data_IF_557182337268
#
_entry.id   IF_557182337268
#
_cell.length_a   1.000
_cell.length_b   1.000
_cell.length_c   1.000
_cell.angle_alpha   90.00
_cell.angle_beta   90.00
_cell.angle_gamma   90.00
#
_symmetry.space_group_name_H-M   'P 1'
#
loop_
_entity.id
_entity.type
_entity.pdbx_description
1 polymer ?
#
# COMPACT_ATOMS: atom_id res chain seq x y z
N UNK A 1 8.09 -19.49 27.41
CA UNK A 1 8.19 -18.40 27.64
C UNK A 1 7.38 -17.56 26.72
N UNK A 2 7.26 -17.55 25.42
CA UNK A 2 6.08 -16.72 24.75
C UNK A 2 5.11 -16.39 25.46
N UNK A 3 4.09 -17.31 26.06
CA UNK A 3 2.61 -17.08 26.65
C UNK A 3 2.42 -16.32 27.69
N UNK A 4 3.57 -15.94 27.97
CA UNK A 4 3.54 -14.85 29.10
C UNK A 4 3.89 -13.25 28.81
N UNK A 5 4.93 -13.31 27.46
CA UNK A 5 5.20 -12.09 26.25
C UNK A 5 4.17 -11.53 26.12
N UNK A 6 2.68 -12.76 25.37
CA UNK A 6 1.69 -12.18 24.43
C UNK A 6 0.96 -11.47 25.08
N UNK A 7 0.62 -11.66 26.62
CA UNK A 7 -0.27 -11.06 27.48
C UNK A 7 -0.36 -9.65 27.28
N UNK A 8 0.73 -8.96 27.42
CA UNK A 8 0.97 -7.45 26.72
C UNK A 8 1.81 -7.24 25.39
N UNK A 9 1.12 -7.56 24.61
CA UNK A 9 2.11 -7.61 23.14
C UNK A 9 2.35 -5.61 22.80
N UNK A 10 1.69 -4.93 23.46
CA UNK A 10 1.69 -3.53 23.21
C UNK A 10 2.69 -2.68 23.71
N UNK A 11 2.72 -3.44 25.30
CA UNK A 11 3.66 -2.69 26.41
C UNK A 11 5.19 -3.82 26.28
N UNK A 12 5.33 -4.73 25.62
CA UNK A 12 6.65 -5.10 25.35
C UNK A 12 6.86 -4.96 24.22
N UNK A 13 6.38 -4.66 23.03
CA UNK A 13 6.37 -3.89 21.86
C UNK A 13 7.38 -2.38 21.84
N UNK A 14 6.62 -1.54 23.08
CA UNK A 14 7.35 -0.26 23.40
C UNK A 14 8.76 -0.42 23.71
N UNK A 15 8.66 -1.17 24.48
CA UNK A 15 10.02 -1.30 25.35
C UNK A 15 11.06 -2.05 24.43
N UNK A 16 10.84 -2.49 23.42
CA UNK A 16 11.36 -3.40 22.01
C UNK A 16 12.04 -1.99 21.22
N UNK A 17 11.27 -1.28 20.80
CA UNK A 17 11.36 -0.11 19.68
C UNK A 17 12.24 0.82 20.51
N UNK A 18 12.05 1.20 22.31
CA UNK A 18 12.71 1.85 22.84
C UNK A 18 14.35 1.41 23.27
N UNK A 19 13.89 0.31 23.38
CA UNK A 19 16.12 -0.58 23.05
C UNK A 19 16.31 -0.31 22.18
N UNK A 20 15.79 -0.76 21.07
CA UNK A 20 16.11 -0.03 19.23
C UNK A 20 17.00 1.04 19.40
N UNK A 21 16.28 1.94 19.78
CA UNK A 21 16.35 3.34 19.77
C UNK A 21 17.34 4.04 20.94
N UNK A 22 17.49 3.06 21.98
CA UNK A 22 18.70 3.23 22.62
C UNK A 22 20.28 2.96 22.21
N UNK A 23 20.18 1.69 21.22
CA UNK A 23 21.41 1.19 21.10
C UNK A 23 21.46 1.79 19.98
N UNK A 24 20.32 2.08 19.07
CA UNK A 24 20.61 2.82 17.48
C UNK A 24 19.92 3.65 17.37
N UNK A 25 20.37 5.27 18.07
CA UNK A 25 19.55 6.45 17.37
C UNK A 25 19.46 6.94 16.21
N UNK A 26 19.57 6.54 14.79
CA UNK A 26 19.76 6.96 14.01
C UNK A 26 18.79 6.10 13.51
N UNK A 27 18.27 5.12 14.22
CA UNK A 27 17.32 3.88 13.48
C UNK A 27 15.63 4.46 13.68
N UNK A 28 15.87 5.73 14.29
CA UNK A 28 14.03 6.51 14.33
C UNK A 28 14.31 7.11 13.44
N UNK A 29 15.12 7.32 12.59
CA UNK A 29 14.48 8.22 11.13
C UNK A 29 13.91 7.66 10.00
N UNK A 30 13.69 6.20 10.44
CA UNK A 30 13.25 5.21 9.01
C UNK A 30 12.08 5.12 9.49
N UNK A 31 11.38 5.98 10.69
CA UNK A 31 9.83 5.87 11.48
C UNK A 31 9.11 7.08 10.73
N UNK A 32 7.79 6.98 10.88
CA UNK A 32 6.98 7.98 10.50
C UNK A 32 6.68 8.52 11.82
N UNK A 33 6.87 8.09 12.53
CA UNK A 33 6.57 8.98 14.37
C UNK A 33 7.63 9.61 14.97
N UNK A 34 8.78 9.56 14.22
CA UNK A 34 10.46 9.87 14.62
C UNK A 34 9.86 11.59 15.67
N UNK A 35 9.47 12.80 14.81
CA UNK A 35 8.87 13.08 15.64
C UNK A 35 7.85 13.40 16.79
N UNK A 36 7.71 12.22 17.03
CA UNK A 36 6.44 12.38 18.51
C UNK A 36 7.36 12.83 19.55
N UNK A 37 6.29 14.04 20.15
CA UNK A 37 6.39 14.71 21.51
C UNK A 37 7.32 13.53 22.55
N UNK A 38 6.32 12.65 22.68
CA UNK A 38 6.62 11.46 23.84
C UNK A 38 5.99 10.48 23.26
N UNK A 39 7.77 9.82 22.69
CA UNK A 39 7.53 8.99 21.56
C UNK A 39 6.84 7.51 22.58
N UNK A 40 7.06 7.13 23.80
CA UNK A 40 6.62 5.77 24.37
C UNK A 40 5.26 6.10 25.23
N UNK A 41 4.31 6.94 24.89
CA UNK A 41 3.04 7.27 24.61
C UNK A 41 2.51 7.24 23.20
N UNK A 42 3.12 7.53 22.49
CA UNK A 42 2.86 7.67 20.70
C UNK A 42 2.09 6.48 20.73
N UNK A 43 0.85 6.82 19.92
CA UNK A 43 -0.15 6.22 19.85
C UNK A 43 -0.20 4.99 18.36
N UNK A 44 1.28 6.24 17.56
CA UNK A 44 1.82 5.19 16.42
C UNK A 44 2.62 4.10 16.91
N UNK A 45 3.82 4.55 17.51
CA UNK A 45 4.40 3.93 17.84
C UNK A 45 3.56 2.60 18.53
N UNK A 46 2.64 2.20 19.02
CA UNK A 46 1.70 1.41 20.26
C UNK A 46 1.53 0.54 19.14
N UNK A 47 0.50 0.81 17.69
CA UNK A 47 0.20 0.40 16.93
C UNK A 47 1.23 -0.44 15.88
N UNK A 48 2.16 0.00 15.41
CA UNK A 48 3.41 -0.03 14.97
C UNK A 48 3.89 -1.42 15.72
N UNK A 49 4.44 -1.25 16.97
CA UNK A 49 5.29 -2.18 18.24
C UNK A 49 4.28 -3.29 18.22
N UNK A 50 2.74 -3.49 18.00
CA UNK A 50 1.91 -3.85 18.38
C UNK A 50 1.52 -5.31 17.22
N UNK A 51 1.61 -4.62 16.05
CA UNK A 51 2.13 -5.27 15.25
C UNK A 51 2.83 -6.28 14.51
N UNK A 52 4.55 -5.64 15.11
CA UNK A 52 5.66 -6.12 15.04
C UNK A 52 5.24 -7.47 16.27
N UNK A 53 5.29 -7.24 16.86
CA UNK A 53 5.19 -8.12 18.06
C UNK A 53 4.07 -9.59 18.34
N UNK A 54 2.85 -9.20 17.34
CA UNK A 54 1.89 -10.36 16.56
C UNK A 54 2.71 -11.22 15.53
N UNK A 55 3.28 -10.01 14.40
CA UNK A 55 4.19 -10.63 13.70
C UNK A 55 5.16 -11.96 14.20
N UNK A 56 6.11 -11.65 15.22
CA UNK A 56 7.33 -12.52 15.84
C UNK A 56 5.99 -13.57 16.50
N UNK A 57 4.81 -13.05 16.76
CA UNK A 57 4.45 -14.46 17.70
C UNK A 57 3.66 -15.42 16.60
N UNK A 58 3.32 -15.54 15.76
CA UNK A 58 2.87 -16.03 14.60
C UNK A 58 4.09 -16.62 14.17
N UNK A 59 5.35 -16.26 13.98
CA UNK A 59 6.39 -16.60 13.72
C UNK A 59 6.84 -17.55 14.73
N UNK A 60 7.01 -17.67 16.78
CA UNK A 60 6.90 -18.30 17.18
C UNK A 60 6.30 -19.62 17.46
N UNK A 61 4.64 -19.37 16.76
CA UNK A 61 3.93 -20.01 16.94
C UNK A 61 4.15 -21.36 15.71
N UNK A 62 4.87 -20.88 14.76
CA UNK A 62 5.31 -21.91 13.52
C UNK A 62 6.48 -22.20 14.01
N UNK A 63 7.23 -22.54 15.03
CA UNK A 63 8.09 -22.85 15.42
C UNK A 63 7.91 -24.71 14.97
N UNK A 64 7.18 -25.42 15.47
CA UNK A 64 6.09 -26.68 15.51
C UNK A 64 7.15 -26.97 13.99
N UNK A 65 6.74 -25.90 13.20
CA UNK A 65 6.68 -26.30 11.25
C UNK A 65 8.03 -25.40 11.03
N UNK A 66 9.45 -25.44 11.12
CA UNK A 66 10.80 -24.53 10.65
C UNK A 66 10.10 -24.51 9.34
N UNK A 67 10.02 -25.54 8.20
CA UNK A 67 10.11 -25.58 7.27
C UNK A 67 8.97 -24.64 6.32
N UNK A 68 7.60 -24.54 6.99
CA UNK A 68 6.95 -23.35 6.62
C UNK A 68 7.09 -22.22 6.96
N UNK A 69 8.00 -22.39 7.79
CA UNK A 69 8.30 -20.66 8.15
C UNK A 69 8.90 -19.84 6.84
N UNK A 70 10.24 -20.73 6.51
CA UNK A 70 11.18 -20.60 5.76
C UNK A 70 10.85 -19.28 4.80
N UNK A 71 9.66 -19.86 3.64
CA UNK A 71 9.30 -18.69 2.86
C UNK A 71 8.36 -17.88 3.25
N UNK A 72 8.22 -17.65 4.57
CA UNK A 72 7.66 -16.29 5.14
C UNK A 72 8.79 -15.66 5.98
N UNK A 73 9.75 -16.69 6.79
CA UNK A 73 11.01 -15.27 6.52
C UNK A 73 11.77 -14.47 5.82
N UNK A 74 11.82 -15.34 4.45
CA UNK A 74 12.59 -15.20 3.38
C UNK A 74 11.85 -14.01 3.11
N UNK A 75 10.75 -13.88 2.21
CA UNK A 75 9.40 -13.06 2.04
C UNK A 75 9.80 -11.48 2.75
N UNK A 76 9.68 -11.85 4.50
CA UNK A 76 9.76 -10.97 5.41
C UNK A 76 11.24 -10.34 5.37
N UNK A 77 12.60 -11.14 5.19
CA UNK A 77 13.49 -10.27 4.86
C UNK A 77 13.55 -9.61 3.54
N UNK A 78 13.49 -9.94 1.83
CA UNK A 78 13.27 -9.55 1.88
C UNK A 78 12.49 -7.63 1.13
N UNK A 79 11.34 -7.84 2.26
CA UNK A 79 10.60 -6.84 2.42
C UNK A 79 11.61 -5.89 3.56
N UNK A 80 12.12 -5.96 4.34
CA UNK A 80 13.14 -5.36 5.25
C UNK A 80 14.13 -4.57 4.34
N UNK A 81 14.57 -4.83 3.03
CA UNK A 81 15.53 -4.36 2.35
C UNK A 81 14.34 -3.11 1.30
N UNK A 82 13.53 -2.99 1.46
CA UNK A 82 12.55 -2.12 0.91
C UNK A 82 12.65 -0.47 2.02
N UNK A 83 13.01 -0.87 2.97
CA UNK A 83 12.67 0.04 4.02
C UNK A 83 14.27 0.47 4.37
N UNK A 84 15.27 0.02 3.75
CA UNK A 84 16.40 0.15 4.04
C UNK A 84 17.64 -0.42 5.14
N UNK A 85 16.84 -1.60 5.05
CA UNK A 85 17.55 -2.47 6.25
C UNK A 85 18.39 -2.78 5.78
N UNK A 86 19.86 -3.17 6.97
CA UNK A 86 21.14 -3.55 6.62
C UNK A 86 21.24 -4.40 7.30
N UNK A 87 22.31 -5.80 6.78
CA UNK A 87 22.92 -6.42 7.36
C UNK A 87 23.27 -5.83 9.01
N UNK A 88 24.13 -5.01 9.71
CA UNK A 88 24.27 -4.81 10.29
C UNK A 88 22.90 -4.10 11.68
N UNK A 89 22.02 -3.85 10.87
CA UNK A 89 21.01 -3.82 11.86
C UNK A 89 20.68 -5.15 12.64
N UNK A 90 20.92 -6.54 12.06
CA UNK A 90 19.84 -7.49 12.47
C UNK A 90 20.90 -7.75 14.43
N UNK A 91 22.02 -7.55 14.71
CA UNK A 91 22.16 -7.94 16.13
C UNK A 91 21.92 -6.62 16.96
N UNK A 92 21.63 -5.77 16.51
CA UNK A 92 20.69 -4.60 17.32
C UNK A 92 19.73 -4.48 17.74
N UNK A 93 18.79 -5.69 16.54
CA UNK A 93 17.28 -6.05 16.96
C UNK A 93 17.22 -7.03 17.45
N UNK A 94 18.39 -8.39 17.47
CA UNK A 94 18.41 -9.18 18.42
C UNK A 94 18.55 -8.86 19.95
N UNK A 95 19.57 -7.85 20.08
CA UNK A 95 19.92 -7.58 21.47
C UNK A 95 18.75 -6.87 22.31
N UNK A 96 18.05 -6.21 21.47
CA UNK A 96 16.49 -5.26 21.96
C UNK A 96 15.76 -6.59 22.15
N UNK A 97 15.47 -7.67 20.93
CA UNK A 97 14.76 -8.87 21.36
C UNK A 97 14.82 -9.37 22.70
N UNK A 98 16.39 -10.05 22.83
CA UNK A 98 16.52 -10.53 24.19
C UNK A 98 16.54 -9.57 25.83
N UNK A 99 17.07 -8.69 25.00
CA UNK A 99 16.58 -7.66 26.49
C UNK A 99 14.96 -7.32 26.95
N UNK A 100 14.38 -7.43 25.66
CA UNK A 100 12.60 -7.30 26.24
C UNK A 100 12.16 -8.85 26.44
N UNK A 101 12.78 -9.72 26.17
CA UNK A 101 12.15 -11.30 26.97
C UNK A 101 12.64 -11.38 28.54
N UNK A 102 13.92 -10.95 28.35
CA UNK A 102 14.05 -10.43 30.01
C UNK A 102 13.27 -9.63 30.55
N UNK A 103 13.03 -8.68 30.10
CA UNK A 103 12.35 -7.41 31.30
C UNK A 103 10.76 -8.34 31.26
N UNK A 104 9.99 -9.01 30.36
CA UNK A 104 8.75 -9.74 30.63
C UNK A 104 9.08 -11.03 30.63
N UNK A 105 10.12 -11.70 30.88
CA UNK A 105 10.18 -13.15 31.82
C UNK A 105 10.87 -13.05 33.04
N UNK A 106 11.73 -12.64 33.17
CA UNK A 106 12.10 -12.36 34.60
C UNK A 106 11.53 -12.36 35.79
N UNK A 107 10.54 -11.77 35.48
CA UNK A 107 9.31 -11.50 37.28
C UNK A 107 9.04 -12.61 37.45
N UNK A 108 8.81 -13.34 36.40
CA UNK A 108 7.94 -14.85 36.55
C UNK A 108 8.77 -15.58 36.65
N UNK A 109 10.62 -15.24 37.03
CA UNK A 109 11.61 -16.26 37.25
C UNK A 109 11.89 -17.49 35.71
N UNK A 110 10.88 -17.38 34.76
CA UNK A 110 11.26 -18.16 33.71
C UNK A 110 12.55 -17.60 32.80
N UNK A 111 13.37 -16.38 32.91
CA UNK A 111 14.50 -15.85 32.22
C UNK A 111 15.43 -17.03 33.08
N UNK A 112 15.63 -18.10 32.24
CA UNK A 112 17.01 -18.83 32.67
C UNK A 112 18.09 -18.54 31.62
N UNK A 113 19.18 -18.97 31.83
CA UNK A 113 20.37 -19.31 31.32
C UNK A 113 19.87 -20.31 29.62
N UNK A 114 19.14 -21.31 29.98
CA UNK A 114 18.59 -22.46 29.13
C UNK A 114 17.77 -21.28 27.96
N UNK A 115 17.25 -20.53 28.45
CA UNK A 115 15.74 -20.32 27.71
C UNK A 115 16.40 -18.80 27.25
N UNK A 116 17.03 -17.98 27.60
CA UNK A 116 18.02 -17.16 27.23
C UNK A 116 19.00 -17.82 25.92
N UNK A 117 19.42 -18.99 25.80
CA UNK A 117 19.96 -19.52 25.02
C UNK A 117 19.01 -19.96 23.94
N UNK A 118 18.37 -20.87 24.26
CA UNK A 118 17.11 -21.15 23.36
C UNK A 118 16.56 -20.35 22.32
N UNK A 119 16.37 -18.65 22.89
CA UNK A 119 15.88 -17.50 22.20
C UNK A 119 17.19 -17.17 21.56
N UNK A 120 18.60 -16.83 21.83
CA UNK A 120 19.82 -16.50 20.98
C UNK A 120 19.50 -17.58 19.68
N UNK A 121 19.55 -18.91 19.85
CA UNK A 121 19.66 -19.87 18.66
C UNK A 121 18.46 -19.81 17.69
N UNK A 122 16.67 -19.25 18.05
CA UNK A 122 15.50 -19.03 17.95
C UNK A 122 16.16 -17.46 16.58
N UNK A 123 16.97 -17.13 17.02
CA UNK A 123 16.94 -15.39 16.30
C UNK A 123 18.15 -16.12 15.11
N UNK A 124 19.46 -16.61 15.84
CA UNK A 124 20.29 -16.82 14.83
C UNK A 124 19.33 -17.57 13.50
N UNK A 125 18.01 -18.76 13.75
CA UNK A 125 18.23 -18.62 13.12
C UNK A 125 17.23 -18.02 11.96
N UNK A 126 16.64 -17.19 12.65
CA UNK A 126 15.32 -16.33 12.05
C UNK A 126 16.17 -15.51 10.93
N UNK A 127 17.59 -15.43 11.39
CA UNK A 127 18.88 -14.14 11.06
C UNK A 127 19.53 -15.30 9.51
N UNK A 128 19.54 -16.43 9.78
CA UNK A 128 20.27 -17.41 9.06
C UNK A 128 19.42 -16.93 7.75
N UNK A 129 18.09 -17.22 7.50
CA UNK A 129 16.86 -16.96 6.98
C UNK A 129 16.35 -15.72 6.35
N UNK A 130 16.73 -14.80 6.91
CA UNK A 130 15.97 -13.24 6.58
C UNK A 130 17.88 -12.22 5.90
N UNK A 131 18.79 -12.60 6.71
CA UNK A 131 19.58 -11.62 5.95
C UNK A 131 20.23 -11.98 4.82
N UNK A 132 20.42 -13.48 4.32
CA UNK A 132 20.46 -13.97 2.61
C UNK A 132 19.50 -12.92 1.65
N UNK A 133 18.36 -13.09 1.84
CA UNK A 133 17.17 -12.64 1.31
C UNK A 133 16.48 -11.24 1.08
N UNK A 134 17.27 -10.57 2.45
CA UNK A 134 17.45 -9.15 2.84
C UNK A 134 18.69 -8.31 1.34
N UNK A 135 19.67 -9.30 1.63
CA UNK A 135 21.13 -8.85 0.70
C UNK A 135 20.96 -8.98 -0.69
N UNK A 136 20.42 -10.18 -0.84
CA UNK A 136 19.90 -10.52 -2.42
C UNK A 136 18.64 -9.54 -3.13
N UNK A 137 17.52 -8.90 -2.37
CA UNK A 137 16.72 -8.17 -2.45
C UNK A 137 17.42 -6.69 -2.40
N UNK A 138 17.99 -5.91 -1.70
CA UNK A 138 18.57 -5.22 -1.65
C UNK A 138 19.21 -4.83 -3.40
N UNK A 139 20.26 -6.02 -3.16
CA UNK A 139 21.21 -5.71 -4.70
C UNK A 139 20.21 -5.69 -5.86
N UNK A 140 19.05 -6.48 -5.81
CA UNK A 140 18.31 -6.36 -6.95
C UNK A 140 17.53 -4.84 -6.66
N UNK A 141 17.29 -4.32 -6.03
CA UNK A 141 16.44 -2.73 -5.99
C UNK A 141 17.88 -1.82 -6.39
N UNK A 142 19.38 -1.97 -5.90
CA UNK A 142 20.26 -0.82 -5.95
C UNK A 142 20.24 -1.49 -7.65
N UNK A 143 20.58 -2.46 -8.18
CA UNK A 143 20.51 -2.63 -9.75
C UNK A 143 19.45 -2.27 -10.94
N UNK A 144 18.21 -1.57 -9.96
CA UNK A 144 17.12 -1.78 -11.09
C UNK A 144 17.14 -0.04 -11.42
N UNK A 145 16.46 0.12 -12.80
CA UNK A 145 16.85 1.26 -12.99
C UNK A 145 15.42 2.10 -12.36
N UNK A 146 15.81 3.39 -12.54
CA UNK A 146 15.05 4.84 -11.76
C UNK A 146 13.41 4.65 -12.18
N UNK A 147 13.05 3.76 -13.66
CA UNK A 147 11.69 3.70 -14.18
C UNK A 147 11.13 2.69 -13.34
N UNK A 148 11.75 1.32 -13.43
CA UNK A 148 11.86 -0.34 -12.74
C UNK A 148 11.33 0.15 -11.08
N UNK A 149 12.40 0.73 -10.76
CA UNK A 149 12.08 1.53 -9.40
C UNK A 149 10.45 2.02 -8.96
N UNK A 150 10.12 2.81 -9.66
CA UNK A 150 9.39 3.69 -10.16
C UNK A 150 8.12 2.90 -10.06
N UNK A 151 7.73 2.02 -11.27
CA UNK A 151 7.41 0.75 -11.11
C UNK A 151 6.78 0.10 -10.03
N UNK A 152 8.19 -0.66 -9.48
CA UNK A 152 8.19 -1.33 -8.06
C UNK A 152 7.36 -0.79 -7.06
N UNK A 153 7.61 0.22 -7.12
CA UNK A 153 6.98 1.37 -5.86
C UNK A 153 5.37 1.19 -5.35
N UNK A 154 5.06 1.42 -6.64
CA UNK A 154 3.31 1.64 -7.31
C UNK A 154 2.67 0.39 -7.28
N UNK A 155 3.41 -0.65 -7.78
CA UNK A 155 2.64 -2.03 -7.39
C UNK A 155 2.80 -2.58 -5.89
N UNK A 156 4.42 -2.61 -4.99
CA UNK A 156 4.38 -2.97 -3.69
C UNK A 156 2.89 -2.22 -3.15
N UNK A 157 3.25 -0.98 -3.25
CA UNK A 157 2.16 0.56 -2.48
C UNK A 157 0.37 -0.08 -2.83
N UNK A 158 0.10 -0.56 -3.92
CA UNK A 158 -0.83 -1.03 -4.67
C UNK A 158 -1.49 -2.24 -3.93
N UNK A 159 -0.34 -3.04 -3.92
CA UNK A 159 -0.82 -4.54 -3.11
C UNK A 159 -1.58 -4.50 -1.66
N UNK A 160 -1.24 -3.03 -0.96
CA UNK A 160 -1.57 -3.09 0.24
C UNK A 160 -3.31 -2.75 -0.08
N UNK A 161 -3.20 -1.64 -0.87
CA UNK A 161 -4.69 -0.60 -0.68
C UNK A 161 -5.64 -2.08 -1.27
N UNK A 162 -5.64 -2.33 -2.13
CA UNK A 162 -6.08 -3.47 -2.74
C UNK A 162 -6.53 -4.20 -2.23
N UNK A 163 -6.06 -4.90 -0.67
CA UNK A 163 -6.63 -5.94 0.72
C UNK A 163 -8.08 -4.93 1.05
N UNK A 164 -8.38 -4.04 0.44
CA UNK A 164 -10.54 -3.18 1.16
C UNK A 164 -10.18 -2.09 0.08
N UNK A 165 -10.44 -2.63 -1.37
CA UNK A 165 -10.84 -1.99 -2.73
C UNK A 165 -11.91 -1.05 -2.71
N UNK A 166 -13.00 -1.39 -1.91
CA UNK A 166 -14.37 -1.35 -1.72
C UNK A 166 -14.21 0.04 -0.58
N UNK A 167 -13.77 -0.32 0.63
CA UNK A 167 -13.14 1.22 1.33
C UNK A 167 -12.59 1.82 0.97
N UNK A 168 -11.59 1.60 0.65
CA UNK A 168 -10.44 3.04 -0.15
C UNK A 168 -11.50 3.96 -1.50
N UNK A 169 -11.97 2.74 -2.31
CA UNK A 169 -12.62 3.29 -3.48
C UNK A 169 -14.04 4.57 -3.07
N UNK A 170 -14.77 4.38 -2.12
CA UNK A 170 -15.62 5.06 -1.14
C UNK A 170 -14.99 6.02 -0.88
N UNK A 171 -14.00 6.46 -0.30
CA UNK A 171 -13.09 7.50 -0.12
C UNK A 171 -12.54 8.51 -1.21
N UNK A 172 -12.20 7.52 -2.21
CA UNK A 172 -12.01 8.36 -3.39
C UNK A 172 -13.00 9.33 -4.45
N UNK A 173 -13.95 8.73 -4.44
CA UNK A 173 -15.21 9.27 -4.87
C UNK A 173 -15.71 10.48 -3.66
N UNK A 174 -15.76 10.10 -2.47
CA UNK A 174 -16.07 10.75 -1.63
C UNK A 174 -15.29 12.32 -1.32
N UNK A 175 -13.90 12.10 -1.82
CA UNK A 175 -12.94 13.12 -2.04
C UNK A 175 -13.00 13.86 -3.48
N UNK A 176 -13.73 13.24 -4.42
CA UNK A 176 -13.77 13.60 -5.54
C UNK A 176 -15.09 14.71 -5.05
N UNK A 177 -16.27 14.11 -4.95
CA UNK A 177 -17.38 15.49 -4.50
C UNK A 177 -16.91 16.07 -3.45
N UNK A 178 -16.30 16.05 -2.34
CA UNK A 178 -15.90 16.98 -1.68
C UNK A 178 -14.94 17.84 -2.73
N UNK A 179 -13.89 17.82 -3.27
CA UNK A 179 -13.36 18.75 -4.00
C UNK A 179 -14.19 19.62 -5.22
N UNK A 180 -15.11 18.44 -6.09
CA UNK A 180 -16.27 19.22 -7.03
C UNK A 180 -17.22 18.64 -6.74
N UNK A 181 -17.85 19.31 -5.82
CA UNK A 181 -19.16 18.93 -5.67
C UNK A 181 -20.43 18.77 -6.96
N UNK A 182 -20.13 19.38 -8.23
CA UNK A 182 -20.15 19.11 -9.41
C UNK A 182 -20.00 17.79 -10.08
N UNK A 183 -19.05 17.41 -9.92
CA UNK A 183 -18.88 16.41 -10.40
C UNK A 183 -20.08 14.87 -10.01
N UNK A 184 -20.60 15.18 -9.21
CA UNK A 184 -21.85 14.15 -8.62
C UNK A 184 -22.94 14.42 -9.99
N UNK A 185 -23.22 15.25 -10.41
CA UNK A 185 -24.09 15.31 -11.44
C UNK A 185 -23.88 14.34 -12.49
N UNK A 186 -22.60 13.88 -12.48
CA UNK A 186 -22.28 12.98 -14.02
C UNK A 186 -23.02 11.77 -13.62
N UNK A 187 -22.68 11.05 -12.44
CA UNK A 187 -23.39 10.27 -11.92
C UNK A 187 -24.48 9.88 -11.65
N UNK A 188 -24.89 8.26 -12.00
CA UNK A 188 -26.58 7.81 -12.12
C UNK A 188 -27.08 7.95 -10.44
N UNK A 189 -26.21 7.81 -9.50
CA UNK A 189 -26.99 7.70 -8.02
C UNK A 189 -26.41 8.66 -7.31
N UNK A 190 -26.63 10.15 -8.13
CA UNK A 190 -26.39 11.55 -7.58
C UNK A 190 -27.72 11.66 -6.36
N UNK A 191 -28.67 11.28 -6.66
CA UNK A 191 -30.05 11.60 -5.83
C UNK A 191 -30.04 10.16 -4.64
N UNK A 192 -28.74 9.61 -4.34
CA UNK A 192 -28.82 8.63 -3.43
C UNK A 192 -29.01 9.37 -1.92
N UNK A 193 -30.11 9.53 -0.92
CA UNK A 193 -30.05 9.30 -0.03
C UNK A 193 -29.20 9.27 0.92
N UNK A 194 -27.67 8.28 1.13
CA UNK A 194 -26.79 8.08 2.07
C UNK A 194 -25.44 7.61 0.95
N UNK A 195 -25.26 8.82 0.35
CA UNK A 195 -24.37 8.23 -1.00
C UNK A 195 -23.09 7.40 -0.30
N UNK A 196 -22.50 7.65 0.64
CA UNK A 196 -21.52 6.81 1.60
C UNK A 196 -22.00 5.60 1.29
N UNK A 197 -23.20 4.80 1.68
CA UNK A 197 -23.98 3.76 1.78
C UNK A 197 -24.25 3.18 0.63
N UNK A 198 -24.20 4.16 -0.65
CA UNK A 198 -25.08 3.29 -1.49
C UNK A 198 -24.25 2.20 -2.53
N UNK A 199 -25.33 1.38 -2.65
CA UNK A 199 -24.57 0.35 -3.22
C UNK A 199 -24.48 0.46 -4.85
N UNK A 200 -25.07 1.73 -5.58
CA UNK A 200 -24.68 1.66 -6.56
C UNK A 200 -22.77 2.56 -6.62
N UNK A 201 -22.74 3.78 -5.45
CA UNK A 201 -21.79 3.93 -5.64
C UNK A 201 -20.49 3.08 -5.08
N UNK A 202 -20.60 2.09 -4.02
CA UNK A 202 -19.91 1.19 -3.59
C UNK A 202 -19.43 0.06 -5.46
N UNK A 203 -20.23 -0.45 -5.88
CA UNK A 203 -20.32 -0.79 -7.43
C UNK A 203 -19.65 -0.40 -8.29
N UNK A 204 -19.73 1.21 -8.64
CA UNK A 204 -18.87 1.98 -9.26
C UNK A 204 -17.62 2.18 -8.99
N UNK A 205 -17.62 2.44 -7.74
CA UNK A 205 -16.11 2.56 -6.81
C UNK A 205 -15.14 1.26 -7.10
N UNK A 206 -15.86 -0.11 -6.98
CA UNK A 206 -14.79 -0.98 -7.27
C UNK A 206 -14.91 -1.07 -8.27
N UNK A 207 -15.69 -0.90 -9.35
CA UNK A 207 -15.23 -0.99 -10.53
C UNK A 207 -13.92 -0.38 -11.13
N UNK A 208 -13.89 0.67 -10.52
CA UNK A 208 -13.01 1.68 -10.73
C UNK A 208 -11.76 1.74 -9.94
N UNK A 209 -11.70 1.14 -8.97
CA UNK A 209 -10.32 0.61 -8.13
C UNK A 209 -9.84 -0.92 -8.90
N UNK A 210 -10.42 -1.61 -9.11
CA UNK A 210 -10.26 -2.48 -10.14
C UNK A 210 -9.76 -2.17 -11.07
N UNK A 211 -9.99 -1.37 -12.44
CA UNK A 211 -9.53 -0.80 -13.53
C UNK A 211 -8.03 -0.15 -13.33
N UNK A 212 -8.23 0.74 -11.74
CA UNK A 212 -6.53 1.11 -11.98
C UNK A 212 -5.45 -0.01 -11.37
N UNK A 213 -5.94 -1.14 -10.43
CA UNK A 213 -5.05 -1.87 -10.57
C UNK A 213 -4.96 -2.62 -11.64
N UNK A 214 -5.46 -3.17 -12.58
CA UNK A 214 -5.34 -3.32 -13.71
C UNK A 214 -4.19 -2.60 -14.20
N UNK A 215 -4.15 -1.47 -14.65
CA UNK A 215 -3.06 -0.41 -15.20
C UNK A 215 -2.04 -0.48 -14.35
N UNK A 216 -2.02 -0.58 -13.19
CA UNK A 216 -0.51 -0.65 -11.84
C UNK A 216 -0.22 -2.09 -12.35
N UNK A 217 -1.17 -3.47 -12.78
CA UNK A 217 -0.04 -4.67 -12.76
C UNK A 217 0.40 -4.45 -14.58
N UNK A 218 -0.23 -3.51 -15.25
CA UNK A 218 0.21 -3.55 -16.37
C UNK A 218 1.11 -2.25 -16.82
N UNK A 219 1.72 -2.04 -15.52
CA UNK A 219 2.78 -1.09 -15.96
C UNK A 219 4.36 -1.62 -15.95
N UNK A 220 4.40 -2.71 -16.17
CA UNK A 220 5.83 -3.98 -16.30
C UNK A 220 5.84 -3.95 -18.26
N UNK A 221 4.65 -3.77 -18.72
CA UNK A 221 4.28 -3.67 -20.30
C UNK A 221 3.40 -2.51 -20.62
N UNK A 222 4.04 -1.24 -20.50
CA UNK A 222 3.63 0.18 -20.76
C UNK A 222 3.12 0.34 -21.73
N UNK A 223 3.90 -0.53 -22.86
CA UNK A 223 3.61 -0.46 -24.55
C UNK A 223 1.77 -1.17 -24.71
N UNK A 224 1.42 -2.26 -24.09
CA UNK A 224 0.05 -2.59 -24.31
C UNK A 224 -0.86 -1.92 -23.40
N UNK A 225 -0.46 -1.39 -22.48
CA UNK A 225 -1.30 -0.66 -21.39
C UNK A 225 -1.65 0.59 -22.35
N UNK A 226 -0.88 1.20 -23.26
CA UNK A 226 -1.62 2.79 -23.73
C UNK A 226 -2.21 2.71 -24.72
N UNK A 227 -2.86 1.70 -25.64
CA UNK A 227 -3.93 1.57 -26.44
C UNK A 227 -5.48 1.45 -25.50
N UNK A 228 -5.63 0.82 -24.45
CA UNK A 228 -6.37 0.74 -23.24
C UNK A 228 -6.56 2.21 -22.57
N UNK A 229 -5.52 2.57 -22.23
CA UNK A 229 -5.83 4.10 -21.33
C UNK A 229 -6.22 5.20 -22.59
N UNK A 230 -5.94 5.13 -23.87
CA UNK A 230 -6.41 5.94 -25.14
C UNK A 230 -7.71 5.40 -24.94
N UNK A 231 -8.28 4.41 -24.77
CA UNK A 231 -9.65 3.99 -25.39
C UNK A 231 -10.44 4.18 -23.93
N UNK A 232 -10.06 4.42 -22.87
CA UNK A 232 -10.48 4.82 -21.78
C UNK A 232 -10.98 5.96 -21.85
N UNK A 233 -10.02 6.75 -21.89
CA UNK A 233 -9.70 8.54 -22.49
C UNK A 233 -11.12 8.77 -22.77
N UNK A 234 -11.15 8.32 -24.41
CA UNK A 234 -12.04 8.98 -25.31
C UNK A 234 -13.43 8.04 -24.77
N UNK A 235 -13.60 6.64 -24.08
CA UNK A 235 -14.93 6.51 -23.10
C UNK A 235 -15.43 7.56 -22.53
N UNK A 236 -14.76 8.04 -21.41
CA UNK A 236 -15.04 9.23 -20.84
C UNK A 236 -15.31 10.45 -20.95
N UNK A 237 -15.21 10.68 -22.69
CA UNK A 237 -16.11 12.31 -23.21
C UNK A 237 -17.40 11.96 -23.43
N UNK A 238 -17.72 10.16 -23.56
CA UNK A 238 -19.12 10.25 -23.69
C UNK A 238 -20.26 10.69 -22.69
N UNK A 239 -19.42 10.43 -21.34
CA UNK A 239 -19.45 11.10 -20.21
C UNK A 239 -19.55 12.59 -19.70
N UNK A 240 -19.00 13.34 -20.75
CA UNK A 240 -18.97 14.94 -20.21
C UNK A 240 -17.61 14.61 -19.79
N UNK A 241 -16.73 14.22 -19.42
CA UNK A 241 -15.63 14.20 -18.64
C UNK A 241 -14.93 15.62 -19.11
N UNK A 242 -14.24 16.26 -18.83
CA UNK A 242 -13.60 17.34 -19.27
C UNK A 242 -11.88 17.39 -18.93
N UNK A 243 -11.18 18.00 -19.52
CA UNK A 243 -9.95 17.84 -19.09
C UNK A 243 -9.49 18.57 -17.54
N UNK A 244 -10.25 19.65 -17.43
CA UNK A 244 -10.13 20.14 -15.66
C UNK A 244 -10.56 19.50 -14.94
N UNK A 245 -11.10 18.12 -15.02
CA UNK A 245 -11.25 16.91 -14.05
C UNK A 245 -9.78 16.39 -13.91
N UNK A 246 -9.10 15.85 -14.44
CA UNK A 246 -7.86 15.23 -14.10
C UNK A 246 -6.87 15.38 -13.53
N UNK A 247 -6.97 17.16 -13.17
CA UNK A 247 -6.28 17.27 -11.49
C UNK A 247 -7.07 17.18 -10.58
N UNK A 248 -8.44 17.03 -10.65
CA UNK A 248 -9.28 16.79 -9.10
C UNK A 248 -9.04 14.83 -8.80
N UNK A 249 -9.00 14.70 -9.87
CA UNK A 249 -9.13 13.17 -9.87
C UNK A 249 -7.66 12.58 -9.45
N UNK A 250 -6.56 13.02 -9.82
CA UNK A 250 -5.31 13.03 -9.42
C UNK A 250 -5.09 13.33 -7.89
N UNK A 251 -5.84 14.23 -7.44
CA UNK A 251 -5.56 15.05 -6.11
C UNK A 251 -6.47 13.92 -5.29
N UNK A 252 -7.33 13.33 -5.58
CA UNK A 252 -8.81 12.33 -5.00
C UNK A 252 -7.88 10.89 -4.84
N UNK A 253 -6.83 10.72 -5.81
CA UNK A 253 -6.35 9.36 -5.74
C UNK A 253 -5.31 9.74 -4.96
N UNK A 254 -4.25 10.65 -4.79
CA UNK A 254 -3.66 10.67 -3.84
C UNK A 254 -3.84 10.85 -2.76
N UNK A 255 -4.66 11.40 -2.41
CA UNK A 255 -5.24 11.14 -0.81
C UNK A 255 -5.50 10.44 -0.36
N UNK A 256 -6.30 9.25 -1.74
CA UNK A 256 -6.85 8.29 -0.94
C UNK A 256 -5.70 7.14 -0.82
N UNK A 257 -4.72 7.15 -1.59
CA UNK A 257 -3.34 6.74 -1.43
C UNK A 257 -2.88 6.70 -0.50
N UNK A 258 -2.72 8.13 0.44
CA UNK A 258 -2.08 8.60 1.61
C UNK A 258 -2.94 7.93 3.18
N UNK A 259 -4.16 7.89 2.82
CA UNK A 259 -5.15 7.37 4.10
C UNK A 259 -5.06 5.71 3.89
N UNK A 260 -4.75 5.08 2.64
CA UNK A 260 -4.58 3.71 2.87
C UNK A 260 -3.23 3.53 3.57
N UNK A 261 -1.89 3.99 2.95
CA UNK A 261 -0.64 3.27 2.93
C UNK A 261 -0.04 4.24 4.21
N UNK A 262 -0.38 5.70 5.14
CA UNK A 262 0.31 6.13 6.14
C UNK A 262 -0.54 5.16 6.85
N UNK A 263 -0.86 4.78 7.66
CA UNK A 263 -1.41 4.21 8.83
C UNK A 263 -0.23 2.66 9.02
N UNK A 264 0.43 2.20 7.58
CA UNK A 264 1.42 1.01 7.82
C UNK A 264 2.62 1.52 7.38
N UNK A 265 2.90 3.02 7.08
CA UNK A 265 4.23 3.96 7.06
C UNK A 265 4.39 3.65 5.93
N UNK A 266 3.78 2.81 5.06
CA UNK A 266 4.20 3.14 3.81
C UNK A 266 4.09 4.52 2.70
N UNK A 267 3.55 5.43 3.07
CA UNK A 267 3.45 6.71 2.12
C UNK A 267 4.40 7.61 2.60
N UNK A 268 5.45 7.27 1.67
CA UNK A 268 6.94 8.10 1.77
C UNK A 268 6.76 8.78 0.87
N UNK A 269 7.45 10.24 0.80
CA UNK A 269 7.86 11.44 -0.22
C UNK A 269 8.02 9.88 -1.32
N UNK A 270 8.83 9.27 -1.51
CA UNK A 270 9.46 8.50 -2.93
C UNK A 270 8.13 7.96 -3.09
N UNK A 271 7.48 7.44 -2.63
CA UNK A 271 6.35 6.16 -2.92
C UNK A 271 4.70 7.30 -3.64
N UNK A 272 4.82 8.74 -2.73
CA UNK A 272 4.05 9.83 -3.66
C UNK A 272 4.67 10.33 -4.92
N UNK A 273 6.13 10.49 -4.89
CA UNK A 273 6.27 10.78 -6.34
C UNK A 273 6.09 9.78 -7.63
N UNK A 274 6.07 8.35 -7.21
CA UNK A 274 6.38 7.74 -8.12
C UNK A 274 4.77 7.32 -8.08
N UNK A 275 3.27 7.54 -7.81
CA UNK A 275 2.36 7.50 -8.03
C UNK A 275 1.98 9.20 -8.57
N UNK A 276 2.36 10.30 -8.22
CA UNK A 276 2.19 11.48 -8.71
C UNK A 276 2.35 11.30 -10.35
N UNK A 277 3.86 10.59 -10.68
CA UNK A 277 4.58 10.65 -11.88
C UNK A 277 4.07 9.47 -12.81
N UNK A 278 2.97 8.68 -12.28
CA UNK A 278 2.16 7.47 -12.53
C UNK A 278 0.64 8.17 -12.89
N UNK A 279 0.55 8.97 -12.31
CA UNK A 279 -1.23 9.61 -12.71
C UNK A 279 -0.96 10.61 -13.47
N UNK A 280 0.47 11.62 -13.92
CA UNK A 280 0.89 12.06 -14.86
C UNK A 280 0.94 11.51 -16.35
N UNK A 281 1.15 10.16 -16.15
CA UNK A 281 1.84 9.25 -17.52
C UNK A 281 0.16 8.92 -17.95
N UNK A 282 -0.52 8.59 -17.01
CA UNK A 282 -1.86 8.74 -16.98
C UNK A 282 -2.42 9.62 -17.94
N UNK A 283 -2.67 10.19 -17.62
CA UNK A 283 -3.14 11.66 -17.92
C UNK A 283 -2.82 11.87 -19.38
N UNK A 284 -1.34 11.96 -19.45
CA UNK A 284 -0.92 12.80 -20.98
C UNK A 284 -1.22 11.34 -22.06
N UNK A 285 -1.95 10.04 -21.50
CA UNK A 285 -2.08 9.31 -22.89
C UNK A 285 -3.91 9.67 -23.07
N UNK A 286 -4.27 9.54 -21.75
CA UNK A 286 -5.97 9.18 -21.46
C UNK A 286 -6.58 10.90 -22.06
N UNK A 287 -6.08 11.94 -21.75
CA UNK A 287 -6.65 13.54 -22.26
C UNK A 287 -6.56 13.43 -23.55
N UNK A 288 -5.28 13.34 -24.67
CA UNK A 288 -5.40 13.90 -26.16
C UNK A 288 -6.67 12.57 -26.78
N UNK A 289 -6.86 11.58 -25.97
CA UNK A 289 -8.08 10.59 -26.46
C UNK A 289 -9.14 10.99 -26.23
N UNK A 290 -9.52 11.49 -25.16
CA UNK A 290 -10.97 12.45 -24.40
C UNK A 290 -10.99 13.38 -25.53
N UNK A 291 -10.14 14.69 -25.23
CA UNK A 291 -10.54 15.59 -26.22
C UNK A 291 -10.68 15.33 -27.54
N UNK A 292 -10.17 14.22 -28.47
CA UNK A 292 -10.21 14.16 -30.09
C UNK A 292 -11.55 13.29 -29.99
N UNK A 293 -12.11 12.61 -29.04
CA UNK A 293 -13.46 11.99 -28.86
C UNK A 293 -14.64 13.20 -28.50
N UNK A 294 -14.31 13.86 -27.42
CA UNK A 294 -15.54 14.92 -27.30
C UNK A 294 -15.26 15.58 -28.87
N UNK A 295 -14.32 16.05 -29.61
CA UNK A 295 -14.38 16.66 -30.72
C UNK A 295 -15.36 16.31 -31.79
N UNK A 296 -14.94 14.70 -31.45
CA UNK A 296 -16.17 14.24 -32.82
C UNK A 296 -17.08 14.13 -32.47
N UNK A 297 -18.04 13.78 -31.19
CA UNK A 297 -19.00 13.96 -30.62
C UNK A 297 -19.83 15.17 -30.76
N UNK A 298 -19.04 16.55 -30.17
CA UNK A 298 -19.62 17.55 -31.32
C UNK A 298 -19.51 18.10 -32.43
N UNK A 299 -18.76 17.37 -33.30
CA UNK A 299 -18.97 17.47 -34.86
C UNK A 299 -19.65 16.62 -35.30
N UNK A 300 -19.89 15.59 -34.94
CA UNK A 300 -21.11 14.41 -35.20
C UNK A 300 -22.43 15.02 -35.80
N UNK A 301 -23.08 14.82 -37.17
CA UNK A 301 -24.49 14.90 -37.44
C UNK A 301 -25.78 14.72 -36.17
N UNK A 302 -26.77 14.56 -36.54
CA UNK A 302 -28.41 13.94 -36.02
C UNK A 302 -28.37 12.49 -36.17
N UNK A 303 -27.79 12.42 -37.80
CA UNK A 303 -27.87 10.52 -37.92
C UNK A 303 -27.17 10.04 -37.44
N UNK A 304 -25.63 10.50 -37.65
CA UNK A 304 -24.34 9.84 -37.25
C UNK A 304 -24.98 9.62 -35.51
N UNK A 305 -25.08 10.51 -35.31
CA UNK A 305 -25.15 10.37 -33.60
C UNK A 305 -26.19 9.36 -33.06
N UNK A 306 -27.56 8.96 -34.00
CA UNK A 306 -28.14 8.24 -33.77
C UNK A 306 -27.83 6.72 -33.93
N UNK A 307 -26.65 6.92 -35.40
CA UNK A 307 -26.20 5.22 -35.53
C UNK A 307 -25.34 4.25 -34.45
N UNK A 308 -24.59 5.70 -34.18
CA UNK A 308 -23.38 5.36 -33.24
C UNK A 308 -23.89 4.30 -32.11
N UNK A 309 -25.24 5.50 -31.51
CA UNK A 309 -26.22 4.96 -30.25
C UNK A 309 -26.71 3.68 -30.45
N UNK A 310 -27.16 3.40 -31.73
CA UNK A 310 -27.70 1.76 -31.87
C UNK A 310 -26.61 0.77 -31.86
N UNK A 311 -25.64 1.64 -32.12
CA UNK A 311 -23.82 0.66 -32.54
C UNK A 311 -23.85 -0.06 -30.82
N UNK A 312 -23.42 1.29 -30.34
CA UNK A 312 -22.82 1.05 -28.54
C UNK A 312 -23.85 0.73 -27.73
N UNK A 313 -25.24 0.79 -28.08
CA UNK A 313 -26.49 -0.13 -27.18
C UNK A 313 -26.28 -1.61 -27.40
N UNK A 314 -25.79 -1.70 -29.01
CA UNK A 314 -26.18 -3.15 -29.76
C UNK A 314 -24.70 -3.79 -29.22
N UNK A 315 -23.40 -3.74 -29.22
CA UNK A 315 -22.22 -4.10 -28.27
C UNK A 315 -22.91 -4.53 -26.79
N UNK A 316 -23.82 -4.01 -25.87
CA UNK A 316 -23.83 -4.29 -24.75
C UNK A 316 -24.47 -5.45 -24.73
N UNK A 317 -25.14 -5.85 -26.03
CA UNK A 317 -26.18 -6.96 -25.50
C UNK A 317 -25.74 -8.38 -26.06
N UNK A 318 -24.16 -8.41 -27.16
CA UNK A 318 -23.78 -9.11 -27.46
C UNK A 318 -22.61 -9.40 -26.16
N UNK A 319 -22.08 -9.23 -25.55
CA UNK A 319 -21.60 -9.68 -24.19
C UNK A 319 -21.93 -10.30 -23.09
#
# INVERSE_FOLDING_TARGET
SWALVEKDLDAHGIKFFMRIFTIAPGALQLFSFKDAKDLEKSPELAAHAGTVMRTVGQAVAGLSDVQTLIPVLQSLGGAHAKYGVQPEHFPIVGEALLWTLEQGLGPAGVWTSEVKDAWTKTWDTVVSVMEPALIESAREISAMTPADHMKRLVQDSWALVEKDLDAHGIKFFMRIFTIAPGALQLFSFKDAKDLEKSPELAAHAGTVMRTVGQAVAGLSDVQTLIPVLQSLGGAHAKYGVQPEHFPIVGEALLWTLEQGLGPAGVWTSEVKDAWTKTWDTVVSVMEPALIESAREISAMTPADHMKRLVQDSWALVEK
#
